data_IF_731769815082
#
_entry.id   IF_731769815082
#
_cell.length_a   1.000
_cell.length_b   1.000
_cell.length_c   1.000
_cell.angle_alpha   90.00
_cell.angle_beta   90.00
_cell.angle_gamma   90.00
#
_symmetry.space_group_name_H-M   'P 1'
#
loop_
_entity.id
_entity.type
_entity.pdbx_description
1 polymer ?
#
# COMPACT_ATOMS: atom_id res chain seq x y z
N UNK A 1 -61.66 -3.12 87.59
CA UNK A 1 -60.38 -4.08 87.94
C UNK A 1 -59.78 -4.14 86.56
N UNK A 2 -58.50 -3.67 86.46
CA UNK A 2 -57.27 -4.33 86.34
C UNK A 2 -57.18 -5.15 85.37
N UNK A 3 -56.46 -5.09 84.75
CA UNK A 3 -54.49 -5.14 84.34
C UNK A 3 -54.44 -4.90 83.36
N UNK A 4 -53.43 -4.15 82.64
CA UNK A 4 -52.08 -3.74 81.75
C UNK A 4 -51.90 -5.15 81.80
N UNK A 5 -51.15 -4.59 80.20
CA UNK A 5 -49.74 -5.64 79.92
C UNK A 5 -49.34 -4.63 78.41
N UNK A 6 -48.25 -4.49 78.92
CA UNK A 6 -47.51 -3.32 77.95
C UNK A 6 -46.67 -4.66 77.06
N UNK A 7 -46.55 -4.56 75.89
CA UNK A 7 -45.46 -5.48 75.18
C UNK A 7 -44.65 -4.42 74.36
N UNK A 8 -43.16 -4.40 74.93
CA UNK A 8 -42.25 -3.68 74.03
C UNK A 8 -41.88 -3.78 72.83
N UNK A 9 -42.31 -3.56 71.89
CA UNK A 9 -42.08 -3.53 70.66
C UNK A 9 -40.30 -3.25 70.75
N UNK A 10 -39.50 -3.99 70.49
CA UNK A 10 -37.97 -4.18 70.24
C UNK A 10 -37.56 -4.27 68.74
N UNK A 11 -36.89 -3.30 68.40
CA UNK A 11 -36.68 -3.02 67.09
C UNK A 11 -35.74 -3.61 66.45
N UNK A 12 -36.57 -3.82 64.97
CA UNK A 12 -35.80 -3.80 63.60
C UNK A 12 -34.63 -2.44 63.50
N UNK A 13 -33.67 -2.55 64.06
CA UNK A 13 -32.61 -1.87 63.58
C UNK A 13 -31.91 -2.56 62.29
N UNK A 14 -32.24 -2.48 61.61
CA UNK A 14 -31.72 -2.91 60.28
C UNK A 14 -30.51 -2.15 60.01
N UNK A 15 -29.18 -3.34 60.25
CA UNK A 15 -27.89 -2.90 59.94
C UNK A 15 -27.34 -2.21 58.80
N UNK A 16 -27.77 -0.82 58.31
CA UNK A 16 -27.79 0.12 57.21
C UNK A 16 -26.28 0.51 56.99
N UNK A 17 -25.19 -0.15 58.19
CA UNK A 17 -23.38 -0.58 57.79
C UNK A 17 -23.20 -1.10 57.09
N UNK A 18 -23.75 -2.34 56.72
CA UNK A 18 -23.19 -3.65 55.96
C UNK A 18 -23.47 -3.41 54.70
N UNK A 19 -24.68 -2.79 53.99
CA UNK A 19 -25.11 -2.36 52.93
C UNK A 19 -24.07 -1.39 52.41
N UNK A 20 -23.92 -0.39 53.05
CA UNK A 20 -22.66 0.51 52.59
C UNK A 20 -21.54 0.24 52.21
N UNK A 21 -20.91 -0.91 53.36
CA UNK A 21 -19.64 -1.11 53.04
C UNK A 21 -19.66 -2.03 51.26
N UNK A 22 -20.52 -2.93 51.04
CA UNK A 22 -20.69 -3.52 50.29
C UNK A 22 -20.90 -3.18 49.08
N UNK A 23 -21.57 -2.40 49.37
CA UNK A 23 -21.93 -1.42 48.03
C UNK A 23 -20.55 -0.73 47.47
N UNK A 24 -19.99 -0.13 48.61
CA UNK A 24 -18.36 0.58 47.90
C UNK A 24 -17.49 -0.10 47.61
N UNK A 25 -17.61 -1.50 48.24
CA UNK A 25 -16.31 -2.48 47.47
C UNK A 25 -17.09 -3.50 46.92
N UNK A 26 -17.76 -3.41 46.05
CA UNK A 26 -18.43 -3.71 44.61
C UNK A 26 -17.98 -2.66 43.29
N UNK A 27 -18.66 -1.01 43.70
CA UNK A 27 -17.80 -0.05 42.81
C UNK A 27 -16.10 0.09 43.35
N UNK A 28 -15.88 0.01 44.15
CA UNK A 28 -14.22 -0.30 43.75
C UNK A 28 -13.59 -1.60 43.09
N UNK A 29 -14.15 -2.90 43.43
CA UNK A 29 -13.80 -3.80 42.17
C UNK A 29 -14.45 -3.27 40.90
N UNK A 30 -15.21 -2.83 40.32
CA UNK A 30 -15.79 -2.46 39.47
C UNK A 30 -14.87 -1.41 38.87
N UNK A 31 -14.02 -0.41 39.11
CA UNK A 31 -13.24 0.41 38.82
C UNK A 31 -11.99 0.30 38.77
N UNK A 32 -11.11 -0.85 39.48
CA UNK A 32 -10.68 -1.70 39.04
C UNK A 32 -10.45 -2.93 37.70
N UNK A 33 -11.75 -3.23 37.48
CA UNK A 33 -11.59 -4.14 36.04
C UNK A 33 -11.57 -2.90 35.11
N UNK A 34 -12.23 -1.81 35.13
CA UNK A 34 -12.14 -0.95 34.18
C UNK A 34 -10.41 -0.42 33.17
N UNK A 35 -9.96 -1.00 33.76
CA UNK A 35 -8.42 -0.20 33.35
C UNK A 35 -7.19 -1.14 33.10
N UNK A 36 -7.82 -2.26 32.40
CA UNK A 36 -6.63 -3.05 31.75
C UNK A 36 -6.08 -2.93 30.36
N UNK A 37 -5.21 -1.97 30.51
CA UNK A 37 -5.33 -1.28 29.11
C UNK A 37 -4.43 -2.64 28.04
N UNK A 38 -4.91 -2.50 26.87
CA UNK A 38 -4.42 -3.97 26.20
C UNK A 38 -2.91 -4.06 26.12
N UNK A 39 -2.49 -5.67 26.92
CA UNK A 39 -1.67 -5.47 26.50
C UNK A 39 -0.92 -6.19 25.06
N UNK A 40 0.08 -4.78 24.51
CA UNK A 40 0.46 -4.41 23.62
C UNK A 40 1.52 -5.35 23.50
N UNK A 41 1.94 -6.24 23.04
CA UNK A 41 2.64 -7.30 22.54
C UNK A 41 4.31 -5.84 22.31
N UNK A 42 5.60 -6.59 22.97
CA UNK A 42 6.37 -6.13 22.47
C UNK A 42 7.12 -5.96 21.22
N UNK A 43 6.67 -6.94 20.72
CA UNK A 43 6.64 -7.20 19.08
C UNK A 43 6.32 -6.71 18.06
N UNK A 44 4.91 -5.66 18.78
CA UNK A 44 4.25 -4.95 17.92
C UNK A 44 4.36 -3.48 17.81
N UNK A 45 5.62 -3.41 17.14
CA UNK A 45 5.92 -1.88 17.03
C UNK A 45 5.28 -0.71 16.23
N UNK A 46 5.19 0.21 16.19
CA UNK A 46 4.57 1.04 15.10
C UNK A 46 4.27 0.47 13.47
N UNK A 47 5.82 0.29 13.18
CA UNK A 47 5.89 0.14 11.90
C UNK A 47 4.84 -1.11 11.55
N UNK A 48 5.11 -2.83 12.22
CA UNK A 48 4.59 -3.51 12.38
C UNK A 48 2.68 -3.26 12.22
N UNK A 49 2.57 -1.83 13.39
CA UNK A 49 0.87 -1.86 13.03
C UNK A 49 0.55 -0.97 11.80
N UNK A 50 1.31 0.12 11.37
CA UNK A 50 1.62 0.54 9.70
C UNK A 50 1.18 -0.37 8.68
N UNK A 51 2.17 -1.52 8.87
CA UNK A 51 2.39 -2.67 7.69
C UNK A 51 1.17 -3.78 7.62
N UNK A 52 0.82 -4.07 8.96
CA UNK A 52 -0.51 -4.54 8.97
C UNK A 52 -2.08 -4.12 8.31
N UNK A 53 -1.82 -3.01 9.25
CA UNK A 53 -3.16 -2.13 8.26
C UNK A 53 -2.93 -1.69 6.67
N UNK A 54 -2.18 -1.91 6.52
CA UNK A 54 -1.91 -1.38 5.13
C UNK A 54 -1.71 -2.32 4.31
N UNK A 55 -0.91 -3.60 4.46
CA UNK A 55 -0.71 -4.62 3.37
C UNK A 55 -1.81 -5.03 2.54
N UNK A 56 -2.93 -4.89 2.74
CA UNK A 56 -4.06 -5.44 1.88
C UNK A 56 -4.39 -4.53 0.68
N UNK A 57 -4.20 -2.77 0.96
CA UNK A 57 -3.56 -1.81 -0.53
C UNK A 57 -3.18 -2.26 -1.23
N UNK A 58 -2.01 -2.46 -0.88
CA UNK A 58 -0.54 -3.14 -2.09
C UNK A 58 -0.58 -4.28 -2.44
N UNK A 59 -1.09 -4.27 -4.01
CA UNK A 59 -0.95 -5.36 -4.91
C UNK A 59 0.36 -5.49 -5.32
N UNK A 60 0.33 -6.60 -6.23
CA UNK A 60 1.34 -7.23 -7.12
C UNK A 60 0.95 -7.02 -8.40
N UNK A 61 1.07 -6.80 -9.37
CA UNK A 61 1.28 -5.81 -10.52
C UNK A 61 2.07 -7.10 -11.72
N UNK A 62 1.50 -7.95 -12.65
CA UNK A 62 2.13 -8.52 -13.07
C UNK A 62 1.51 -7.84 -14.67
N UNK A 63 2.68 -8.03 -15.71
CA UNK A 63 2.44 -7.68 -16.92
C UNK A 63 3.10 -8.60 -18.14
N UNK A 64 2.11 -8.41 -19.43
CA UNK A 64 3.08 -9.13 -20.35
C UNK A 64 3.13 -8.49 -21.28
N UNK A 65 4.15 -8.18 -22.29
CA UNK A 65 4.25 -7.82 -23.19
C UNK A 65 5.19 -8.91 -23.91
N UNK A 66 4.60 -8.56 -25.42
CA UNK A 66 4.74 -8.99 -26.97
C UNK A 66 6.21 -8.01 -27.41
N UNK A 67 7.45 -8.57 -27.52
CA UNK A 67 8.62 -8.12 -28.09
C UNK A 67 8.38 -8.04 -29.42
N UNK A 68 8.47 -7.34 -30.90
CA UNK A 68 8.92 -8.18 -32.16
C UNK A 68 10.32 -7.75 -31.96
N UNK A 69 11.21 -8.97 -32.04
CA UNK A 69 13.15 -8.54 -32.53
C UNK A 69 12.80 -8.10 -34.16
N UNK A 70 12.02 -8.69 -34.87
CA UNK A 70 12.01 -8.25 -36.25
C UNK A 70 12.31 -7.57 -36.82
N UNK A 71 11.59 -6.28 -35.43
CA UNK A 71 11.92 -4.79 -35.99
C UNK A 71 12.97 -4.51 -35.70
N UNK A 72 14.21 -4.86 -35.37
CA UNK A 72 15.26 -4.51 -34.74
C UNK A 72 16.49 -4.30 -36.09
N UNK A 73 16.92 -3.57 -36.17
CA UNK A 73 17.63 -3.60 -37.51
C UNK A 73 18.68 -4.65 -37.91
N UNK A 74 19.65 -5.45 -36.58
CA UNK A 74 20.07 -6.45 -36.53
C UNK A 74 19.82 -7.91 -36.92
N UNK A 75 18.06 -7.94 -36.82
CA UNK A 75 17.31 -9.01 -37.25
C UNK A 75 17.68 -9.43 -39.26
N UNK A 76 17.51 -8.02 -39.71
CA UNK A 76 17.65 -8.23 -41.21
C UNK A 76 19.21 -9.28 -41.77
N UNK A 77 20.05 -8.65 -41.05
CA UNK A 77 21.18 -9.25 -40.80
C UNK A 77 21.86 -10.61 -40.34
N UNK A 78 21.23 -10.82 -39.48
CA UNK A 78 21.62 -12.19 -38.19
C UNK A 78 20.24 -13.27 -37.76
N UNK A 79 19.23 -12.86 -38.55
CA UNK A 79 17.62 -13.10 -38.35
C UNK A 79 17.87 -14.72 -37.81
N UNK A 80 18.54 -15.34 -38.46
CA UNK A 80 18.91 -17.14 -38.06
C UNK A 80 19.44 -17.36 -36.89
N UNK A 81 20.37 -16.76 -36.77
CA UNK A 81 21.30 -17.42 -35.74
C UNK A 81 20.78 -16.11 -34.69
N UNK A 82 19.87 -14.72 -34.55
CA UNK A 82 19.32 -14.09 -33.51
C UNK A 82 17.75 -15.23 -32.74
N UNK A 83 17.48 -15.57 -34.30
CA UNK A 83 16.05 -16.56 -33.96
C UNK A 83 16.79 -18.19 -32.98
N UNK A 84 18.06 -18.91 -33.57
CA UNK A 84 18.17 -19.97 -32.76
C UNK A 84 18.56 -19.63 -30.80
N UNK A 85 19.29 -18.43 -30.92
CA UNK A 85 20.00 -17.71 -29.85
C UNK A 85 19.06 -17.90 -28.95
N UNK A 86 17.59 -16.64 -29.15
CA UNK A 86 16.38 -16.15 -28.45
C UNK A 86 15.81 -17.59 -28.63
N UNK A 87 15.53 -18.24 -28.80
CA UNK A 87 15.40 -19.88 -28.82
C UNK A 87 15.40 -20.67 -27.55
N UNK A 88 17.11 -21.00 -27.67
CA UNK A 88 17.68 -21.16 -26.69
C UNK A 88 17.34 -20.57 -25.45
N UNK A 89 17.72 -19.27 -25.54
CA UNK A 89 17.31 -18.72 -24.32
C UNK A 89 16.20 -18.39 -23.61
N UNK A 90 15.18 -18.34 -24.05
CA UNK A 90 14.15 -17.73 -24.09
C UNK A 90 13.04 -18.61 -23.28
N UNK A 91 13.25 -19.99 -24.23
CA UNK A 91 12.49 -21.27 -24.58
C UNK A 91 11.49 -20.66 -24.78
N UNK A 92 10.10 -21.51 -23.86
CA UNK A 92 8.66 -21.21 -24.73
C UNK A 92 8.15 -19.79 -24.65
N UNK A 93 9.37 -18.74 -24.03
CA UNK A 93 8.53 -17.29 -23.93
C UNK A 93 8.56 -16.85 -25.45
N UNK A 94 9.53 -17.60 -26.57
CA UNK A 94 10.02 -17.07 -27.71
C UNK A 94 9.48 -18.01 -28.78
N UNK A 95 9.09 -17.16 -29.94
CA UNK A 95 8.33 -17.78 -30.79
C UNK A 95 8.59 -16.65 -32.19
N UNK A 96 9.07 -17.07 -33.02
CA UNK A 96 9.34 -16.65 -34.72
C UNK A 96 9.66 -15.07 -34.80
N UNK A 97 10.69 -14.88 -33.82
CA UNK A 97 11.28 -13.62 -33.43
C UNK A 97 10.37 -12.73 -32.62
N UNK A 98 9.25 -13.68 -31.56
CA UNK A 98 8.59 -12.18 -30.77
C UNK A 98 8.86 -13.08 -29.50
N UNK A 99 9.20 -12.09 -28.39
CA UNK A 99 9.44 -12.69 -26.63
C UNK A 99 8.27 -11.80 -26.20
N UNK A 100 7.83 -13.17 -25.17
CA UNK A 100 6.87 -12.71 -24.10
C UNK A 100 7.76 -11.95 -23.21
N UNK A 101 7.75 -10.93 -23.00
CA UNK A 101 8.27 -10.18 -21.38
C UNK A 101 7.35 -10.12 -21.03
N UNK A 102 8.01 -10.75 -19.05
CA UNK A 102 7.15 -10.58 -18.09
C UNK A 102 7.76 -9.84 -17.58
N UNK A 103 7.00 -8.78 -16.78
CA UNK A 103 7.68 -7.67 -15.78
C UNK A 103 6.57 -8.11 -14.53
N UNK A 104 7.41 -7.17 -13.45
CA UNK A 104 6.50 -7.33 -11.88
C UNK A 104 6.88 -5.91 -11.36
N UNK A 105 5.97 -5.34 -11.14
CA UNK A 105 5.69 -4.33 -10.17
C UNK A 105 5.00 -4.58 -8.98
N UNK A 106 4.54 -3.00 -8.29
CA UNK A 106 3.03 -3.26 -7.70
C UNK A 106 1.86 -2.29 -7.57
N UNK A 107 1.32 -1.86 -7.09
CA UNK A 107 0.59 -1.00 -7.07
C UNK A 107 -0.38 -0.73 -5.69
N UNK A 108 -0.85 0.22 -5.40
CA UNK A 108 -1.65 1.07 -4.91
C UNK A 108 -3.39 0.80 -4.71
N UNK A 109 -4.16 0.71 -3.72
CA UNK A 109 -5.68 0.59 -4.25
C UNK A 109 -5.73 1.97 -3.45
N UNK A 110 -6.46 2.73 -4.13
CA UNK A 110 -6.42 4.42 -4.30
C UNK A 110 -8.15 4.48 -3.68
N UNK A 111 -9.00 3.28 -4.05
CA UNK A 111 -10.14 3.48 -4.20
C UNK A 111 -10.72 1.91 -4.16
N UNK A 112 -12.07 2.08 -3.08
CA UNK A 112 -12.43 0.61 -2.96
C UNK A 112 -13.51 0.26 -4.06
N UNK A 113 -13.64 0.56 -5.10
CA UNK A 113 -14.08 -0.17 -6.12
C UNK A 113 -13.13 -0.74 -6.76
N UNK A 114 -11.58 -0.54 -6.48
CA UNK A 114 -10.48 -0.95 -7.92
C UNK A 114 -9.85 -0.33 -8.85
N UNK A 115 -9.74 0.98 -7.94
CA UNK A 115 -8.63 1.86 -8.69
C UNK A 115 -7.70 1.57 -8.15
N UNK A 116 -6.15 1.44 -8.67
CA UNK A 116 -5.00 1.30 -7.93
C UNK A 116 -4.56 1.97 -9.17
N UNK A 117 -3.59 3.18 -8.19
CA UNK A 117 -2.16 3.57 -8.86
C UNK A 117 -1.09 2.82 -9.06
N UNK A 118 -0.22 3.45 -10.14
CA UNK A 118 1.37 2.67 -10.33
C UNK A 118 1.80 3.59 -11.33
N UNK A 119 2.82 3.13 -11.21
CA UNK A 119 4.32 3.65 -12.05
C UNK A 119 3.83 3.48 -13.65
N UNK A 120 4.05 4.77 -14.40
CA UNK A 120 3.56 4.42 -15.66
C UNK A 120 4.55 3.51 -16.71
N UNK A 121 5.58 3.38 -15.89
CA UNK A 121 6.83 2.05 -16.76
C UNK A 121 6.46 0.75 -16.49
N UNK A 122 5.34 0.12 -15.44
CA UNK A 122 5.23 -1.16 -14.91
C UNK A 122 4.12 -1.17 -15.84
N UNK A 123 3.44 -0.69 -16.23
CA UNK A 123 2.35 -1.07 -17.62
C UNK A 123 2.81 -0.51 -18.73
N UNK A 124 3.43 0.04 -19.00
CA UNK A 124 3.92 0.42 -20.42
C UNK A 124 4.38 -0.59 -21.47
N UNK A 125 3.71 -0.60 -22.44
CA UNK A 125 3.57 -1.34 -23.60
C UNK A 125 3.15 -3.01 -23.21
N UNK A 126 2.17 -3.14 -21.76
CA UNK A 126 1.71 -4.00 -21.68
C UNK A 126 0.54 -4.60 -22.83
N UNK A 127 0.86 -5.83 -22.94
CA UNK A 127 -0.74 -6.39 -23.42
C UNK A 127 -1.50 -6.63 -22.83
N UNK A 128 -1.05 -7.58 -21.47
CA UNK A 128 -2.36 -7.94 -20.48
C UNK A 128 -1.73 -6.96 -18.99
N UNK A 129 -2.32 -7.13 -18.33
CA UNK A 129 -2.09 -6.26 -16.53
C UNK A 129 -3.05 -7.52 -15.88
N UNK A 130 -2.36 -7.50 -15.05
CA UNK A 130 -3.30 -8.56 -13.70
C UNK A 130 -2.76 -7.77 -12.63
N UNK A 131 -3.71 -7.33 -11.48
CA UNK A 131 -3.27 -7.18 -10.41
C UNK A 131 -3.26 -8.51 -9.48
N UNK A 132 -2.51 -8.64 -8.27
CA UNK A 132 -2.70 -9.93 -7.51
C UNK A 132 -2.92 -9.38 -6.17
N UNK A 133 -3.83 -9.37 -5.87
CA UNK A 133 -4.54 -9.13 -4.40
C UNK A 133 -3.46 -10.20 -3.28
N UNK A 134 -3.86 -9.50 -1.64
CA UNK A 134 -3.01 -9.98 -1.15
C UNK A 134 -3.35 -11.39 -0.25
N UNK A 135 -4.98 -11.54 -0.84
CA UNK A 135 -5.48 -13.28 -0.68
C UNK A 135 -5.37 -13.98 -1.96
N UNK A 136 -4.16 -13.51 -2.61
CA UNK A 136 -3.56 -14.24 -3.96
C UNK A 136 -5.12 -14.32 -5.12
N UNK A 137 -5.99 -13.31 -4.62
CA UNK A 137 -6.97 -13.08 -5.61
C UNK A 137 -6.45 -12.77 -6.90
N UNK A 138 -6.48 -13.04 -8.49
CA UNK A 138 -5.91 -12.00 -9.49
C UNK A 138 -7.00 -11.49 -9.93
N UNK A 139 -6.84 -10.47 -10.50
CA UNK A 139 -7.96 -9.71 -11.37
C UNK A 139 -7.04 -8.88 -12.80
N UNK A 140 -7.87 -9.57 -13.66
CA UNK A 140 -7.41 -8.53 -15.46
C UNK A 140 -7.34 -7.36 -14.80
N UNK A 141 -7.09 -6.43 -15.00
CA UNK A 141 -6.76 -4.40 -14.77
C UNK A 141 -6.59 -3.91 -16.55
N UNK A 142 -7.53 -2.85 -16.36
CA UNK A 142 -7.64 -1.81 -17.45
C UNK A 142 -6.98 -0.46 -16.86
N UNK A 143 -6.36 -0.06 -18.25
CA UNK A 143 -5.79 1.10 -18.01
C UNK A 143 -6.38 2.17 -18.13
N UNK A 144 -6.45 3.14 -17.20
CA UNK A 144 -7.44 4.52 -16.84
C UNK A 144 -6.94 5.54 -17.99
N UNK A 145 -5.85 6.26 -17.31
CA UNK A 145 -5.30 7.03 -17.52
C UNK A 145 -3.66 6.62 -17.37
N UNK A 146 -2.74 7.29 -18.17
CA UNK A 146 -1.14 7.15 -17.90
C UNK A 146 -0.89 8.74 -18.21
N UNK A 147 -0.07 9.00 -17.00
CA UNK A 147 1.17 10.23 -17.01
C UNK A 147 2.22 9.57 -16.85
N UNK A 148 3.11 9.74 -18.41
CA UNK A 148 4.58 10.05 -18.38
C UNK A 148 5.36 10.63 -17.66
N UNK A 149 5.10 12.07 -17.81
CA UNK A 149 5.99 12.70 -17.04
C UNK A 149 5.95 12.61 -15.79
N UNK A 150 5.07 12.48 -14.91
CA UNK A 150 5.07 12.00 -13.45
C UNK A 150 5.42 10.41 -13.09
N UNK A 151 5.67 9.61 -14.14
CA UNK A 151 5.78 8.19 -14.51
C UNK A 151 4.39 7.70 -13.28
N UNK A 152 3.11 7.98 -13.34
CA UNK A 152 2.09 7.55 -12.92
C UNK A 152 1.13 7.24 -13.71
N UNK A 153 0.45 5.70 -13.73
CA UNK A 153 -0.46 5.30 -13.93
C UNK A 153 -2.01 4.77 -13.29
N UNK A 154 -3.19 5.16 -13.57
CA UNK A 154 -4.15 4.60 -12.73
C UNK A 154 -4.64 3.38 -13.57
N UNK A 155 -4.82 2.05 -12.98
CA UNK A 155 -5.76 1.04 -13.32
C UNK A 155 -6.67 0.14 -13.00
N UNK A 156 -7.66 -0.16 -13.41
CA UNK A 156 -9.00 -0.23 -12.88
C UNK A 156 -9.03 -2.26 -12.97
N UNK A 157 -9.51 -2.55 -12.06
CA UNK A 157 -9.81 -3.99 -11.39
C UNK A 157 -11.38 -4.04 -11.41
N UNK A 158 -11.97 -4.96 -11.76
CA UNK A 158 -13.73 -4.96 -11.10
C UNK A 158 -13.95 -6.22 -10.13
N UNK A 159 -13.43 -5.68 -8.79
CA UNK A 159 -13.54 -6.72 -7.58
C UNK A 159 -14.81 -7.34 -7.55
N UNK A 160 -15.00 -8.40 -6.75
CA UNK A 160 -16.24 -9.03 -6.10
C UNK A 160 -16.32 -8.46 -5.05
N UNK A 161 -15.79 -8.10 -4.18
CA UNK A 161 -15.95 -6.90 -3.06
C UNK A 161 -15.33 -5.79 -2.80
N UNK A 162 -15.45 -4.91 -2.12
CA UNK A 162 -15.11 -3.57 -1.30
C UNK A 162 -13.78 -4.16 -0.86
N UNK A 163 -12.59 -3.41 -1.74
CA UNK A 163 -11.18 -3.88 -1.16
C UNK A 163 -10.70 -2.62 -0.56
N UNK A 164 -9.67 -2.42 0.24
CA UNK A 164 -9.05 -1.69 1.10
C UNK A 164 -8.72 -0.86 0.47
N UNK A 165 -8.75 0.42 0.73
CA UNK A 165 -7.87 1.75 0.32
C UNK A 165 -7.30 2.38 0.97
N UNK A 166 -5.84 2.67 0.28
CA UNK A 166 -5.50 3.71 1.42
C UNK A 166 -5.76 5.00 1.94
N UNK A 167 -5.29 5.64 2.89
CA UNK A 167 -5.49 6.92 3.22
C UNK A 167 -4.54 8.30 2.59
N UNK A 168 -4.57 8.91 2.17
CA UNK A 168 -3.91 9.97 1.58
C UNK A 168 -3.11 10.94 2.69
N UNK A 169 -1.98 11.19 3.03
CA UNK A 169 -1.42 12.16 3.68
C UNK A 169 -1.55 13.58 3.48
N UNK A 170 -1.57 14.50 3.68
CA UNK A 170 -1.06 15.87 3.47
C UNK A 170 0.32 16.16 3.33
N UNK A 171 0.48 16.65 2.25
CA UNK A 171 1.92 16.58 1.79
C UNK A 171 2.62 18.16 1.82
N UNK A 172 1.57 18.93 2.35
CA UNK A 172 2.60 19.90 2.99
C UNK A 172 3.26 19.81 4.65
N UNK A 173 2.64 18.84 5.53
CA UNK A 173 2.87 18.48 6.52
C UNK A 173 4.07 17.64 6.60
N UNK A 174 4.44 17.43 5.41
CA UNK A 174 5.55 16.61 5.63
C UNK A 174 7.15 17.34 6.19
N UNK A 175 7.67 16.06 6.59
CA UNK A 175 9.03 16.69 7.25
C UNK A 175 10.28 15.84 6.37
N UNK A 176 11.40 16.53 6.48
CA UNK A 176 12.76 16.07 6.38
C UNK A 176 12.81 15.11 7.75
N UNK A 177 13.40 13.69 7.77
CA UNK A 177 13.21 13.30 9.01
C UNK A 177 12.72 12.54 9.36
N UNK A 178 10.94 12.58 8.90
CA UNK A 178 10.37 12.08 9.02
C UNK A 178 10.10 10.45 8.73
N UNK A 179 9.96 9.58 9.88
CA UNK A 179 9.75 7.94 9.78
C UNK A 179 8.81 7.13 8.57
N UNK A 180 9.06 6.83 7.36
CA UNK A 180 8.09 6.11 6.61
C UNK A 180 8.75 4.65 6.37
N UNK A 181 7.38 3.52 5.60
CA UNK A 181 7.41 2.43 5.54
C UNK A 181 7.51 2.43 4.20
N UNK A 182 8.12 1.67 3.80
CA UNK A 182 7.92 1.37 1.78
C UNK A 182 7.78 0.03 1.96
N UNK A 183 6.25 0.02 0.93
CA UNK A 183 5.95 -1.71 0.90
C UNK A 183 5.57 -1.52 -0.85
N UNK A 184 5.89 -2.98 -0.95
CA UNK A 184 5.69 -3.06 -2.45
C UNK A 184 5.45 -4.90 -2.12
N UNK A 185 4.99 -5.36 -3.59
CA UNK A 185 4.52 -6.70 -3.60
C UNK A 185 5.78 -7.38 -4.97
N UNK A 186 6.72 -7.26 -4.80
CA UNK A 186 7.33 -7.25 -6.01
C UNK A 186 7.07 -8.97 -6.70
N UNK A 187 7.14 -10.15 -5.83
CA UNK A 187 6.72 -11.62 -6.50
C UNK A 187 5.47 -12.20 -5.84
N UNK A 188 3.99 -10.74 -5.57
CA UNK A 188 2.67 -11.43 -5.13
C UNK A 188 2.52 -12.80 -3.91
N UNK A 189 4.04 -13.04 -3.59
CA UNK A 189 3.30 -14.09 -2.78
C UNK A 189 3.02 -13.47 -0.86
N UNK A 190 4.20 -12.52 -1.11
CA UNK A 190 3.70 -11.44 0.33
C UNK A 190 4.90 -9.66 -0.02
N UNK A 191 4.17 -9.05 0.97
CA UNK A 191 4.85 -7.76 1.41
C UNK A 191 6.53 -7.75 1.38
N UNK A 192 7.35 -6.64 0.80
CA UNK A 192 8.41 -6.65 0.72
C UNK A 192 8.38 -5.08 1.54
N UNK A 193 8.66 -5.02 2.60
CA UNK A 193 8.35 -4.23 3.85
C UNK A 193 10.04 -3.58 3.71
N UNK A 194 10.53 -2.16 3.76
CA UNK A 194 11.32 -1.44 4.32
C UNK A 194 11.24 -0.07 4.80
N UNK A 195 11.75 0.09 5.76
CA UNK A 195 12.04 1.55 6.76
C UNK A 195 13.06 2.09 6.42
N UNK A 196 12.70 3.65 6.32
CA UNK A 196 13.60 4.61 6.72
C UNK A 196 13.37 6.19 6.77
N UNK A 197 13.28 7.09 6.74
CA UNK A 197 13.41 8.28 6.43
C UNK A 197 12.67 9.19 5.47
N UNK A 198 11.89 10.61 5.36
CA UNK A 198 12.09 11.10 4.14
C UNK A 198 13.54 12.10 4.24
N UNK A 199 14.11 11.87 3.41
CA UNK A 199 15.76 12.64 3.71
C UNK A 199 15.91 13.40 2.28
N UNK A 200 15.04 14.02 1.90
CA UNK A 200 14.32 15.22 0.92
C UNK A 200 13.15 15.79 0.62
N UNK A 201 12.92 16.39 0.00
CA UNK A 201 11.36 17.14 -0.83
C UNK A 201 12.36 18.02 -1.94
N UNK A 202 10.80 18.03 -2.69
CA UNK A 202 11.01 18.84 -3.97
C UNK A 202 12.44 18.22 -4.64
N UNK A 203 12.65 17.00 -4.92
CA UNK A 203 13.80 16.90 -5.83
C UNK A 203 13.68 16.25 -6.93
N UNK A 204 14.72 16.74 -7.75
CA UNK A 204 15.08 16.27 -9.30
C UNK A 204 16.22 15.52 -9.47
N UNK A 205 15.80 14.30 -10.28
CA UNK A 205 16.95 13.79 -11.01
C UNK A 205 17.09 13.63 -12.26
N UNK A 206 17.81 13.75 -13.85
CA UNK A 206 17.63 13.07 -14.14
C UNK A 206 18.17 12.11 -14.93
N UNK A 207 17.34 10.83 -15.49
CA UNK A 207 17.72 9.58 -15.62
C UNK A 207 18.17 9.57 -16.77
N UNK A 208 19.15 8.74 -17.22
CA UNK A 208 19.46 8.88 -18.97
C UNK A 208 19.10 7.67 -19.74
N UNK A 209 18.54 7.08 -18.40
CA UNK A 209 17.74 5.87 -19.69
C UNK A 209 16.20 6.06 -19.57
N UNK A 210 15.48 7.30 -19.15
CA UNK A 210 14.10 7.94 -18.89
C UNK A 210 14.32 8.97 -19.38
N UNK A 211 13.85 9.13 -20.61
CA UNK A 211 13.64 10.37 -21.61
C UNK A 211 12.78 11.71 -20.45
N UNK A 212 12.55 11.38 -19.29
CA UNK A 212 11.58 12.55 -18.72
C UNK A 212 12.63 13.01 -17.52
N UNK A 213 12.69 14.20 -17.13
CA UNK A 213 13.25 14.68 -15.80
C UNK A 213 12.32 14.40 -14.92
N UNK A 214 12.43 13.22 -14.09
CA UNK A 214 11.74 13.77 -12.72
C UNK A 214 12.04 14.43 -11.89
N UNK A 215 10.89 15.42 -11.54
CA UNK A 215 10.99 16.67 -10.51
C UNK A 215 10.00 17.17 -9.73
N UNK A 216 10.35 17.30 -8.39
CA UNK A 216 9.31 17.21 -7.13
C UNK A 216 8.94 16.14 -6.48
N UNK A 217 9.91 15.15 -6.40
CA UNK A 217 9.72 13.97 -5.94
C UNK A 217 10.57 14.30 -4.37
N UNK A 218 10.10 13.19 -3.76
CA UNK A 218 10.40 12.55 -2.05
C UNK A 218 11.85 11.90 -2.43
N UNK A 219 12.67 12.29 -1.68
CA UNK A 219 13.64 11.44 -1.29
C UNK A 219 13.55 10.49 -0.22
N UNK A 220 13.79 9.59 0.04
CA UNK A 220 14.34 8.05 1.18
C UNK A 220 15.05 7.42 1.07
N UNK A 221 15.97 7.25 2.19
CA UNK A 221 16.90 5.80 2.76
C UNK A 221 16.40 4.41 2.72
N UNK A 222 14.90 5.06 2.75
CA UNK A 222 14.00 3.32 2.98
C UNK A 222 14.62 2.70 1.58
N UNK A 223 15.22 1.39 1.41
CA UNK A 223 15.73 0.86 0.23
C UNK A 223 14.45 0.50 -1.06
N UNK A 224 14.84 0.83 -1.57
CA UNK A 224 13.37 0.59 -2.58
C UNK A 224 14.20 -0.05 -3.99
N UNK A 225 13.83 -1.32 -4.06
CA UNK A 225 14.23 -2.02 -5.12
C UNK A 225 13.74 -2.68 -6.34
N UNK A 226 13.57 -3.41 -7.45
CA UNK A 226 13.19 -3.77 -8.21
C UNK A 226 11.87 -4.66 -7.76
N UNK A 227 10.68 -4.57 -7.95
CA UNK A 227 9.33 -5.17 -7.47
C UNK A 227 8.67 -4.01 -6.49
N UNK A 228 9.43 -3.00 -5.62
CA UNK A 228 8.74 -1.85 -5.01
C UNK A 228 7.76 -0.86 -5.65
N UNK A 229 8.91 -0.78 -7.04
CA UNK A 229 8.52 0.07 -8.10
C UNK A 229 6.83 0.26 -8.31
N UNK A 230 5.81 1.26 -8.29
CA UNK A 230 4.50 1.87 -7.89
C UNK A 230 4.06 1.20 -6.36
N UNK A 231 4.77 0.77 -5.90
CA UNK A 231 4.24 0.45 -3.91
C UNK A 231 4.24 1.72 -3.42
N UNK A 232 3.20 1.70 -2.19
CA UNK A 232 3.76 2.50 -1.06
C UNK A 232 4.47 3.01 0.06
N UNK A 233 4.84 4.18 0.03
CA UNK A 233 5.14 4.85 0.74
C UNK A 233 4.62 5.40 2.00
N UNK A 234 4.61 5.07 3.03
CA UNK A 234 3.38 5.19 4.10
C UNK A 234 4.48 5.98 5.10
N UNK A 235 3.59 7.14 5.49
CA UNK A 235 4.00 7.75 7.18
C UNK A 235 3.62 6.66 7.88
N UNK A 236 3.68 7.24 9.70
CA UNK A 236 3.82 6.44 10.63
C UNK A 236 2.35 6.06 11.14
N UNK A 237 1.02 7.10 10.56
CA UNK A 237 -0.02 6.81 10.80
C UNK A 237 -0.91 6.35 9.76
N UNK A 238 0.18 5.81 8.39
CA UNK A 238 -0.57 4.64 8.05
C UNK A 238 -1.26 5.06 6.38
N UNK A 239 -0.83 6.57 6.31
CA UNK A 239 -0.96 7.59 5.19
C UNK A 239 -0.51 6.99 4.04
N UNK A 240 -0.21 7.43 2.69
CA UNK A 240 0.39 7.79 1.82
C UNK A 240 0.78 9.05 1.57
N UNK A 241 2.36 8.57 1.41
CA UNK A 241 2.92 10.35 1.45
C UNK A 241 3.75 9.97 -0.27
N UNK A 242 3.68 9.13 -0.51
CA UNK A 242 4.22 8.85 -1.93
C UNK A 242 3.79 7.20 -2.84
N UNK A 243 4.48 7.59 -4.09
CA UNK A 243 4.38 5.88 -4.81
C UNK A 243 5.64 5.45 -5.18
N UNK A 244 6.45 4.56 -4.33
CA UNK A 244 7.89 4.18 -4.77
C UNK A 244 8.46 4.01 -5.95
N UNK A 245 9.33 5.00 -6.56
CA UNK A 245 9.96 4.57 -7.99
C UNK A 245 11.05 4.41 -7.57
N UNK A 246 11.90 3.66 -9.02
CA UNK A 246 13.30 2.97 -8.94
C UNK A 246 14.28 3.63 -8.33
N UNK A 247 15.19 2.91 -7.89
CA UNK A 247 16.48 3.66 -7.38
C UNK A 247 17.62 4.20 -8.69
N UNK A 248 18.53 4.94 -8.32
CA UNK A 248 19.34 5.54 -9.17
C UNK A 248 20.50 4.83 -9.18
N UNK A 249 20.41 3.85 -10.27
CA UNK A 249 21.53 2.84 -10.23
C UNK A 249 22.94 2.94 -9.96
N UNK A 250 23.95 2.39 -8.64
CA UNK A 250 25.35 2.39 -8.51
C UNK A 250 24.92 3.69 -7.30
N UNK A 251 23.68 3.95 -6.64
CA UNK A 251 23.45 5.12 -5.19
C UNK A 251 22.84 3.70 -4.09
N UNK A 252 23.83 4.11 -3.63
CA UNK A 252 23.23 3.52 -1.59
C UNK A 252 22.85 4.20 -0.98
N UNK A 253 21.31 3.75 -0.63
CA UNK A 253 20.60 4.86 0.39
C UNK A 253 19.78 5.38 -0.41
N UNK A 254 19.84 5.97 -1.44
CA UNK A 254 19.07 6.66 -2.27
C UNK A 254 17.75 6.21 -3.19
N UNK A 255 16.61 6.26 -2.56
CA UNK A 255 15.47 5.89 -2.95
C UNK A 255 14.55 6.86 -2.98
N UNK A 256 13.84 7.33 -4.23
CA UNK A 256 12.54 8.32 -4.47
C UNK A 256 11.37 7.65 -5.04
N UNK A 257 10.37 8.17 -4.62
CA UNK A 257 8.83 8.71 -4.30
C UNK A 257 8.17 9.30 -4.76
N UNK A 258 6.97 9.37 -5.94
CA UNK A 258 6.43 10.09 -6.36
C UNK A 258 5.23 10.78 -5.48
N UNK A 259 5.10 11.60 -4.90
CA UNK A 259 4.58 12.54 -3.77
C UNK A 259 3.03 12.38 -4.09
N UNK A 260 2.40 12.12 -3.02
CA UNK A 260 0.83 11.69 -3.25
C UNK A 260 -0.47 12.86 -3.91
N UNK A 261 0.14 14.11 -3.54
CA UNK A 261 -0.34 15.27 -4.19
C UNK A 261 -0.52 15.34 -5.77
N UNK A 262 0.09 14.63 -6.74
CA UNK A 262 0.37 13.61 -7.87
C UNK A 262 -0.23 12.96 -8.54
N UNK A 263 -0.22 11.69 -7.47
CA UNK A 263 -1.88 11.29 -7.54
C UNK A 263 -3.25 11.52 -7.24
N UNK A 264 -3.31 12.61 -6.41
CA UNK A 264 -4.39 13.40 -6.27
C UNK A 264 -5.04 14.40 -7.40
N UNK A 265 -3.55 14.44 -7.54
CA UNK A 265 -3.87 15.62 -9.53
C UNK A 265 -4.60 14.98 -10.11
N UNK A 266 -3.82 13.23 -10.63
CA UNK A 266 -3.91 12.84 -11.65
C UNK A 266 -5.59 12.45 -11.09
N UNK A 267 -5.96 12.05 -9.80
CA UNK A 267 -7.82 11.76 -9.79
C UNK A 267 -8.12 12.17 -9.94
N UNK A 268 -7.89 13.78 -9.28
CA UNK A 268 -8.97 15.18 -9.53
C UNK A 268 -9.42 15.37 -11.11
N UNK A 269 -8.39 14.94 -12.37
CA UNK A 269 -8.77 14.98 -13.60
C UNK A 269 -9.61 14.03 -14.23
N UNK A 270 -10.05 13.22 -13.43
CA UNK A 270 -10.40 11.83 -13.96
C UNK A 270 -12.10 12.55 -14.27
N UNK A 271 -12.92 12.81 -15.51
CA UNK A 271 -14.33 13.24 -16.11
C UNK A 271 -14.93 11.85 -14.94
N UNK A 272 -15.86 12.02 -14.19
CA UNK A 272 -17.05 10.88 -13.87
C UNK A 272 -17.34 9.77 -14.71
N UNK A 273 -17.20 8.05 -14.36
CA UNK A 273 -17.15 7.36 -14.84
C UNK A 273 -18.78 7.08 -15.67
N UNK A 274 -19.33 7.46 -16.97
CA UNK A 274 -21.09 7.18 -17.20
C UNK A 274 -21.17 5.27 -16.35
N UNK A 275 -21.87 5.49 -14.88
CA UNK A 275 -22.28 4.61 -14.42
C UNK A 275 -22.28 4.45 -13.12
N UNK A 276 -21.11 5.58 -12.46
CA UNK A 276 -21.16 5.59 -10.90
C UNK A 276 -22.40 6.39 -10.38
N UNK A 277 -23.94 5.95 -10.21
CA UNK A 277 -24.23 7.29 -9.13
C UNK A 277 -23.78 7.55 -7.89
N UNK A 278 -23.69 8.56 -7.49
CA UNK A 278 -23.49 8.83 -5.81
C UNK A 278 -24.16 8.10 -4.84
#
# INVERSE_FOLDING_TARGET
MTYSAEKLDRGHAMDRGRLCVSGLLLCLALALAGCAAPVVSPRETPVVKVVRDNAASVVNIRTESLVDLKEHPAWGQYGERLDRFFKQYFGEDYSEGTVKLKSVGSGVIVDRAGLIVTNAHVVHRAKTIYAVLRDGTVAEAAVVKVNTLDDLALIRIRPDRELRAVRFADVKTLMVGETVVAIGNPLGLENSVTTGVISGIDRAFKNTECDYACSGLLQTDASINPGNSGGALLNMDGELVGVNLAVVLGAQNIGFAIPVNKVMQMLGEQQPFPGVSK
#
